data_IF_346050715622
#
_entry.id   IF_346050715622
#
_cell.length_a   1.000
_cell.length_b   1.000
_cell.length_c   1.000
_cell.angle_alpha   90.00
_cell.angle_beta   90.00
_cell.angle_gamma   90.00
#
_symmetry.space_group_name_H-M   'P 1'
#
loop_
_entity.id
_entity.type
_entity.pdbx_description
1 polymer ?
#
# COMPACT_ATOMS: atom_id res chain seq x y z
N UNK A 1 19.57 -28.80 -37.74
CA UNK A 1 18.44 -29.17 -36.99
C UNK A 1 18.57 -30.12 -35.81
N UNK A 2 19.00 -29.55 -34.98
CA UNK A 2 18.67 -30.59 -33.80
C UNK A 2 19.15 -29.64 -32.47
N UNK A 3 18.99 -29.27 -32.05
CA UNK A 3 19.56 -28.65 -30.55
C UNK A 3 18.13 -27.98 -29.92
N UNK A 4 17.11 -28.57 -29.53
CA UNK A 4 15.59 -27.60 -28.88
C UNK A 4 15.01 -28.77 -27.96
N UNK A 5 15.32 -30.09 -27.62
CA UNK A 5 14.59 -30.97 -27.23
C UNK A 5 14.66 -31.42 -25.31
N UNK A 6 16.09 -30.70 -24.98
CA UNK A 6 16.68 -31.24 -23.62
C UNK A 6 16.11 -30.46 -22.88
N UNK A 7 15.80 -29.14 -23.27
CA UNK A 7 15.21 -28.65 -21.57
C UNK A 7 14.15 -28.56 -21.14
N UNK A 8 13.20 -28.94 -22.13
CA UNK A 8 11.62 -29.29 -21.73
C UNK A 8 11.86 -30.57 -20.73
N UNK A 9 12.88 -31.77 -20.35
CA UNK A 9 12.42 -32.56 -19.57
C UNK A 9 13.45 -32.60 -18.09
N UNK A 10 14.01 -31.86 -18.32
CA UNK A 10 14.62 -31.31 -16.80
C UNK A 10 13.77 -29.90 -16.59
N UNK A 11 13.00 -29.09 -16.85
CA UNK A 11 11.88 -28.24 -16.42
C UNK A 11 10.89 -28.94 -15.69
N UNK A 12 10.55 -30.14 -16.44
CA UNK A 12 8.87 -30.85 -15.54
C UNK A 12 9.28 -31.53 -14.27
N UNK A 13 10.75 -31.87 -14.23
CA UNK A 13 11.36 -32.64 -13.27
C UNK A 13 11.40 -32.01 -12.07
N UNK A 14 11.96 -30.59 -12.38
CA UNK A 14 11.86 -29.60 -11.35
C UNK A 14 10.68 -29.06 -10.69
N UNK A 15 9.92 -28.92 -11.45
CA UNK A 15 8.69 -28.34 -11.09
C UNK A 15 7.73 -29.55 -10.56
N UNK A 16 7.78 -31.14 -10.74
CA UNK A 16 7.43 -31.89 -10.33
C UNK A 16 7.96 -31.97 -8.47
N UNK A 17 9.01 -31.80 -8.40
CA UNK A 17 9.92 -32.15 -6.92
C UNK A 17 9.15 -30.62 -6.36
N UNK A 18 8.98 -29.66 -6.98
CA UNK A 18 8.25 -28.23 -6.14
C UNK A 18 7.28 -28.40 -5.35
N UNK A 19 6.37 -29.69 -6.81
CA UNK A 19 5.12 -29.58 -6.11
C UNK A 19 5.18 -30.53 -5.17
N UNK A 20 6.04 -31.81 -4.98
CA UNK A 20 6.07 -32.57 -3.91
C UNK A 20 6.86 -32.15 -2.98
N UNK A 21 7.50 -31.08 -2.48
CA UNK A 21 8.42 -30.76 -1.54
C UNK A 21 6.61 -29.27 -0.88
N UNK A 22 6.50 -28.68 -1.99
CA UNK A 22 4.69 -27.67 -1.32
C UNK A 22 3.92 -28.80 -0.81
N UNK A 23 3.35 -30.37 -1.04
CA UNK A 23 2.55 -31.46 -0.62
C UNK A 23 3.01 -31.62 0.94
N UNK A 24 4.33 -32.17 0.93
CA UNK A 24 5.45 -32.40 2.01
C UNK A 24 5.10 -31.33 3.03
N UNK A 25 5.05 -30.22 2.37
CA UNK A 25 5.19 -29.03 3.60
C UNK A 25 3.85 -28.66 3.69
N UNK A 26 2.90 -28.88 3.28
CA UNK A 26 1.14 -28.81 3.71
C UNK A 26 0.84 -30.27 4.92
N UNK A 27 1.28 -30.88 4.02
CA UNK A 27 0.98 -32.28 5.42
C UNK A 27 1.90 -32.67 6.69
N UNK A 28 3.15 -32.18 6.30
CA UNK A 28 3.75 -32.18 7.86
C UNK A 28 3.70 -31.08 8.73
N UNK A 29 3.96 -29.96 8.04
CA UNK A 29 4.18 -28.50 9.18
C UNK A 29 2.65 -28.11 9.53
N UNK A 30 2.32 -27.70 10.67
CA UNK A 30 1.35 -26.74 11.29
C UNK A 30 0.83 -25.31 10.31
N UNK A 31 -0.21 -24.89 10.44
CA UNK A 31 -0.20 -23.76 9.36
C UNK A 31 0.72 -22.82 9.54
N UNK A 32 0.91 -22.11 11.17
CA UNK A 32 1.87 -21.51 11.80
C UNK A 32 3.21 -21.63 11.41
N UNK A 33 3.79 -22.58 11.16
CA UNK A 33 5.30 -22.52 10.52
C UNK A 33 5.17 -22.59 9.28
N UNK A 34 3.93 -23.03 8.57
CA UNK A 34 3.84 -22.69 7.07
C UNK A 34 4.14 -21.15 6.81
N UNK A 35 2.83 -20.26 7.27
CA UNK A 35 2.80 -18.73 7.72
C UNK A 35 4.15 -18.29 7.84
N UNK A 36 5.25 -18.42 9.00
CA UNK A 36 6.75 -18.16 8.90
C UNK A 36 7.49 -18.33 7.84
N UNK A 37 7.47 -19.39 6.82
CA UNK A 37 7.96 -19.54 5.85
C UNK A 37 7.60 -19.00 5.04
N UNK A 38 6.39 -18.60 4.29
CA UNK A 38 5.69 -17.92 3.28
C UNK A 38 6.06 -16.50 3.70
N UNK A 39 6.04 -16.05 5.07
CA UNK A 39 6.70 -13.90 5.67
C UNK A 39 8.32 -13.99 4.99
N UNK A 40 8.56 -15.30 5.20
CA UNK A 40 10.27 -15.34 4.67
C UNK A 40 10.50 -15.09 3.01
N UNK A 41 9.74 -16.28 2.24
CA UNK A 41 9.62 -16.09 1.11
C UNK A 41 9.00 -15.03 0.49
N UNK A 42 8.11 -14.04 1.48
CA UNK A 42 7.75 -12.48 0.91
C UNK A 42 8.39 -11.50 0.89
N UNK A 43 9.80 -11.30 2.27
CA UNK A 43 10.15 -10.24 2.71
C UNK A 43 10.51 -8.76 1.72
N UNK A 44 10.59 -9.40 0.49
CA UNK A 44 11.12 -8.59 -0.80
C UNK A 44 10.11 -7.46 -1.32
N UNK A 45 8.52 -8.07 -1.07
CA UNK A 45 7.40 -8.00 -1.69
C UNK A 45 6.56 -6.71 -1.18
N UNK A 46 6.74 -5.91 -0.03
CA UNK A 46 6.16 -5.43 1.12
C UNK A 46 5.12 -4.37 0.39
N UNK A 47 5.65 -3.59 -0.42
CA UNK A 47 4.84 -2.38 -0.78
C UNK A 47 4.68 -2.53 -2.49
N UNK A 48 3.68 -2.23 -2.38
CA UNK A 48 2.49 -2.34 -3.86
C UNK A 48 1.56 -0.96 -4.09
N UNK A 49 1.60 -0.32 -5.15
CA UNK A 49 1.00 0.95 -5.45
C UNK A 49 -0.21 0.63 -6.34
N UNK A 50 -1.54 0.60 -5.73
CA UNK A 50 -2.37 0.05 -5.78
C UNK A 50 -3.40 0.80 -7.26
N UNK A 51 -2.56 2.41 -7.71
CA UNK A 51 -2.91 2.64 -8.86
C UNK A 51 -2.23 2.30 -9.86
N UNK A 52 -1.19 1.86 -10.02
CA UNK A 52 -0.30 1.31 -10.62
C UNK A 52 -0.41 -0.58 -10.92
N UNK A 53 -0.84 -0.79 -10.05
CA UNK A 53 -1.14 -2.21 -9.80
C UNK A 53 -3.01 -2.97 -9.77
N UNK A 54 -3.77 -2.78 -10.65
CA UNK A 54 -4.79 -3.71 -10.09
C UNK A 54 -4.90 -5.07 -10.48
N UNK A 55 -3.64 -5.60 -10.49
CA UNK A 55 -3.44 -7.28 -10.79
C UNK A 55 -3.12 -7.35 -9.01
N UNK A 56 -3.56 -9.08 -8.91
CA UNK A 56 -2.92 -10.07 -8.18
C UNK A 56 -1.23 -9.67 -7.89
N UNK A 57 -0.13 -10.54 -7.57
CA UNK A 57 0.93 -10.59 -7.75
C UNK A 57 1.15 -10.59 -8.96
N UNK A 58 1.93 -9.96 -10.21
CA UNK A 58 1.54 -9.16 -11.14
C UNK A 58 2.46 -9.30 -11.92
N UNK A 59 3.42 -9.56 -13.16
CA UNK A 59 4.44 -9.41 -13.93
C UNK A 59 5.49 -9.51 -13.38
N UNK A 60 6.02 -8.53 -12.15
CA UNK A 60 7.05 -7.91 -11.72
C UNK A 60 7.97 -9.50 -11.05
N UNK A 61 6.79 -10.50 -10.19
CA UNK A 61 7.16 -11.96 -9.73
C UNK A 61 6.74 -12.95 -10.37
N UNK A 62 5.62 -12.71 -11.22
CA UNK A 62 5.22 -14.04 -12.25
C UNK A 62 6.36 -14.54 -12.96
N UNK A 63 7.59 -13.79 -13.19
CA UNK A 63 8.81 -14.75 -13.17
C UNK A 63 9.35 -16.22 -11.96
N UNK A 64 9.07 -15.77 -10.87
CA UNK A 64 9.10 -16.36 -9.54
C UNK A 64 8.22 -17.90 -9.56
N UNK A 65 8.52 -18.89 -9.74
CA UNK A 65 8.35 -20.04 -9.72
C UNK A 65 6.96 -20.46 -8.82
N UNK A 66 7.40 -19.70 -7.82
CA UNK A 66 5.95 -19.99 -6.45
C UNK A 66 5.13 -19.63 -6.54
N UNK A 67 5.06 -18.70 -7.64
CA UNK A 67 3.59 -17.85 -8.29
C UNK A 67 3.22 -18.72 -9.10
N UNK A 68 3.63 -19.70 -9.90
CA UNK A 68 3.19 -20.39 -10.77
C UNK A 68 2.64 -21.48 -10.34
N UNK A 69 0.77 -21.61 -10.45
CA UNK A 69 0.07 -22.49 -10.03
C UNK A 69 0.36 -24.05 -10.51
N UNK A 70 0.86 -24.22 -11.39
CA UNK A 70 1.45 -25.04 -12.30
C UNK A 70 2.49 -25.89 -11.40
N UNK A 71 3.38 -25.46 -10.74
CA UNK A 71 4.46 -25.76 -10.15
C UNK A 71 4.67 -25.86 -8.68
N UNK A 72 3.50 -25.29 -7.61
CA UNK A 72 2.89 -24.94 -6.72
C UNK A 72 1.74 -25.83 -6.33
N UNK A 73 1.51 -27.03 -5.26
CA UNK A 73 0.14 -27.42 -4.91
C UNK A 73 -0.83 -26.30 -4.60
N UNK A 74 -1.81 -26.23 -4.90
CA UNK A 74 -3.60 -25.43 -5.14
C UNK A 74 -3.41 -25.21 -3.70
N UNK A 75 -3.35 -25.77 -2.41
CA UNK A 75 -3.32 -25.10 -1.31
C UNK A 75 -2.25 -24.40 -0.96
N UNK A 76 -1.01 -25.19 -1.11
CA UNK A 76 0.02 -23.95 -0.75
C UNK A 76 0.03 -22.26 -1.50
N UNK A 77 -0.52 -22.55 -2.82
CA UNK A 77 -0.26 -21.52 -3.04
C UNK A 77 -1.44 -20.44 -3.07
N UNK A 78 -2.46 -21.09 -2.28
CA UNK A 78 -3.58 -20.06 -1.88
C UNK A 78 -3.18 -19.82 -0.93
N UNK A 79 -2.61 -20.55 0.61
CA UNK A 79 -1.96 -20.05 1.46
C UNK A 79 -0.79 -18.97 1.40
N UNK A 80 -0.19 -19.00 0.60
CA UNK A 80 1.06 -18.12 0.27
C UNK A 80 0.44 -16.83 -0.46
N UNK A 81 -0.55 -16.59 -0.91
CA UNK A 81 -1.48 -15.72 -1.65
C UNK A 81 -2.41 -14.95 -0.54
N UNK A 82 -2.81 -15.57 0.53
CA UNK A 82 -2.86 -14.89 1.77
C UNK A 82 -2.09 -14.47 2.56
N UNK A 83 -1.00 -15.31 2.54
CA UNK A 83 0.42 -14.86 3.45
C UNK A 83 0.58 -13.05 3.09
N UNK A 84 0.88 -13.29 1.46
CA UNK A 84 1.44 -12.01 0.76
C UNK A 84 0.27 -10.90 1.42
N UNK A 85 -1.06 -10.98 0.87
CA UNK A 85 -2.03 -9.70 1.41
C UNK A 85 -1.79 -9.08 2.79
N UNK A 86 -1.69 -10.27 3.85
CA UNK A 86 -1.36 -10.22 5.33
C UNK A 86 -0.18 -9.40 5.19
N UNK A 87 1.31 -9.56 4.59
CA UNK A 87 2.44 -9.02 4.76
C UNK A 87 2.40 -7.62 3.91
N UNK A 88 2.14 -7.71 3.28
CA UNK A 88 2.27 -6.45 1.90
C UNK A 88 1.56 -5.40 3.10
N UNK A 89 1.77 -3.98 2.70
CA UNK A 89 1.36 -2.64 2.47
C UNK A 89 1.35 -2.52 1.59
N UNK A 90 -0.35 -1.73 1.13
CA UNK A 90 -1.02 -1.53 -0.21
C UNK A 90 -0.79 -0.36 -0.15
N UNK A 91 -0.44 0.64 -1.18
CA UNK A 91 -0.46 2.33 -1.10
C UNK A 91 -1.78 2.73 -1.78
N UNK A 92 -2.24 3.31 -1.35
CA UNK A 92 -3.50 4.27 -1.88
C UNK A 92 -2.67 5.97 -2.39
N UNK A 93 -2.99 5.82 -3.71
CA UNK A 93 -2.36 7.33 -4.25
C UNK A 93 -3.06 8.20 -4.19
N UNK A 94 -3.74 9.37 -4.41
CA UNK A 94 -3.81 10.22 -4.39
C UNK A 94 -5.64 10.07 -4.59
N UNK A 95 -5.84 8.96 -5.81
CA UNK A 95 -7.00 8.51 -6.02
C UNK A 95 -8.08 7.74 -4.62
N UNK A 96 -8.43 8.34 -3.60
CA UNK A 96 -9.16 7.26 -3.00
C UNK A 96 -10.79 6.83 -3.43
N UNK A 97 -11.13 7.08 -4.54
CA UNK A 97 -12.52 6.52 -5.13
C UNK A 97 -12.15 5.24 -5.48
N UNK A 98 -10.95 4.56 -5.73
CA UNK A 98 -10.57 3.50 -5.64
C UNK A 98 -11.00 2.34 -4.68
N UNK A 99 -10.36 3.13 -3.28
CA UNK A 99 -10.48 2.04 -2.16
C UNK A 99 -11.91 1.54 -1.92
N UNK A 100 -12.48 1.52 -1.86
CA UNK A 100 -13.80 0.50 -1.95
C UNK A 100 -13.98 -0.63 -3.03
N UNK A 101 -13.91 -0.26 -3.93
CA UNK A 101 -14.18 -1.09 -5.10
C UNK A 101 -12.68 -2.00 -5.28
N UNK A 102 -11.70 -1.40 -4.65
CA UNK A 102 -10.83 -2.59 -4.54
C UNK A 102 -10.78 -3.19 -3.06
N UNK A 103 -10.50 -2.77 -2.06
CA UNK A 103 -11.43 -3.54 -1.29
C UNK A 103 -12.46 -4.37 -1.19
N UNK A 104 -13.50 -4.06 -1.57
CA UNK A 104 -14.82 -4.96 -1.73
C UNK A 104 -14.26 -5.83 -3.08
N UNK A 105 -13.52 -6.07 -3.54
CA UNK A 105 -13.08 -7.03 -5.09
C UNK A 105 -12.67 -8.06 -4.44
N UNK A 106 -13.16 -9.51 -4.50
CA UNK A 106 -12.66 -10.41 -4.26
C UNK A 106 -11.22 -10.48 -4.84
N UNK A 107 -10.96 -11.47 -4.26
CA UNK A 107 -9.16 -11.83 -4.64
C UNK A 107 -9.88 -13.30 -5.72
N UNK A 108 -9.11 -13.09 -6.69
CA UNK A 108 -9.53 -14.62 -7.17
C UNK A 108 -8.50 -15.81 -6.60
N UNK A 109 -9.18 -17.10 -7.17
CA UNK A 109 -9.49 -18.36 -6.55
C UNK A 109 -9.18 -18.62 -5.50
N UNK A 110 -9.16 -17.47 -4.11
CA UNK A 110 -9.51 -17.60 -2.79
C UNK A 110 -11.25 -16.89 -2.77
N UNK A 111 -11.95 -16.10 -4.14
CA UNK A 111 -13.04 -15.96 -3.27
C UNK A 111 -13.19 -15.50 -2.43
N UNK A 112 -12.96 -14.60 -1.56
CA UNK A 112 -12.61 -13.52 -0.37
C UNK A 112 -12.87 -12.28 -0.89
N UNK A 113 -13.38 -11.15 -0.15
CA UNK A 113 -12.93 -10.19 -0.23
C UNK A 113 -11.64 -9.83 0.39
N UNK A 114 -10.83 -8.80 -0.04
CA UNK A 114 -9.34 -8.23 -0.04
C UNK A 114 -9.75 -7.20 1.18
N UNK A 115 -10.75 -6.79 1.88
CA UNK A 115 -10.87 -6.59 3.54
C UNK A 115 -10.21 -7.13 4.00
N UNK A 116 -10.33 -8.79 3.89
CA UNK A 116 -10.57 -9.75 5.16
C UNK A 116 -9.26 -10.08 5.31
N UNK A 117 -8.32 -10.08 4.06
CA UNK A 117 -7.07 -10.31 4.18
C UNK A 117 -5.86 -9.20 4.37
N UNK A 118 -6.37 -7.97 4.28
CA UNK A 118 -5.29 -6.83 3.93
C UNK A 118 -5.17 -6.17 5.29
N UNK A 119 -4.08 -6.46 5.89
CA UNK A 119 -3.62 -5.78 7.27
C UNK A 119 -2.64 -4.90 7.15
N UNK A 120 -2.08 -3.99 6.52
CA UNK A 120 -1.41 -2.88 6.25
C UNK A 120 -1.88 -1.99 5.27
N UNK A 121 -2.29 -0.82 4.73
CA UNK A 121 -2.25 0.42 3.97
C UNK A 121 -1.61 1.26 4.21
N UNK A 122 -1.19 2.17 3.39
CA UNK A 122 -0.65 3.17 3.20
C UNK A 122 -1.85 4.41 2.44
N UNK A 123 -1.92 5.70 2.93
CA UNK A 123 -2.59 6.50 1.72
C UNK A 123 -1.57 7.83 2.13
N UNK A 124 -1.65 8.31 0.66
CA UNK A 124 -1.04 9.50 0.51
C UNK A 124 -1.84 10.57 -0.01
N UNK A 125 -2.08 11.66 1.02
CA UNK A 125 -3.08 13.12 0.48
C UNK A 125 -1.84 14.05 0.10
N UNK A 126 -2.33 15.21 -0.81
CA UNK A 126 -1.63 16.01 -0.89
C UNK A 126 -2.55 17.25 0.41
N UNK A 127 -1.22 18.52 0.30
CA UNK A 127 -1.37 19.20 0.82
C UNK A 127 -3.12 20.03 0.35
N UNK A 128 -2.99 19.76 -0.74
CA UNK A 128 -4.53 20.67 -1.03
C UNK A 128 -5.78 19.96 -0.81
N UNK A 129 -5.68 18.89 -0.04
CA UNK A 129 -7.26 17.74 -0.16
C UNK A 129 -7.44 18.17 1.43
N UNK A 130 -6.07 18.86 2.61
CA UNK A 130 -6.08 19.04 4.06
C UNK A 130 -5.74 20.50 3.72
N UNK A 131 -5.83 21.75 3.21
CA UNK A 131 -5.68 22.41 3.38
C UNK A 131 -6.80 23.33 2.74
N UNK A 132 -7.55 24.64 3.51
CA UNK A 132 -8.23 25.30 2.98
C UNK A 132 -7.91 26.27 1.97
N UNK A 133 -7.98 26.25 1.24
CA UNK A 133 -8.29 27.55 -0.25
C UNK A 133 -9.28 28.14 0.12
N UNK A 134 -9.19 29.19 1.05
CA UNK A 134 -9.86 30.48 1.49
C UNK A 134 -10.93 30.82 0.91
N UNK A 135 -11.26 30.61 -0.66
CA UNK A 135 -12.06 30.90 -1.97
C UNK A 135 -12.33 29.82 -2.58
N UNK A 136 -14.01 29.09 -2.83
CA UNK A 136 -13.82 28.21 -3.62
C UNK A 136 -13.92 29.36 -5.16
N UNK A 137 -13.52 29.41 -6.47
CA UNK A 137 -13.08 30.40 -7.41
C UNK A 137 -14.82 30.16 -8.18
N UNK A 138 -15.69 31.27 -7.51
CA UNK A 138 -17.01 31.80 -7.76
C UNK A 138 -18.00 30.38 -8.14
N UNK A 139 -18.11 29.55 -6.24
CA UNK A 139 -19.00 28.98 -6.13
C UNK A 139 -19.97 28.92 -5.05
N UNK A 140 -21.31 28.69 -4.68
CA UNK A 140 -21.81 28.85 -3.11
C UNK A 140 -21.20 28.32 -2.39
N UNK A 141 -20.90 29.24 -1.23
CA UNK A 141 -20.48 28.61 0.07
C UNK A 141 -20.82 27.60 0.72
N UNK A 142 -22.16 27.30 0.32
CA UNK A 142 -23.04 27.15 1.38
C UNK A 142 -22.70 25.40 1.41
N UNK A 143 -22.62 25.06 -0.16
CA UNK A 143 -22.65 23.45 -0.52
C UNK A 143 -21.34 22.77 -0.79
N UNK A 144 -20.31 23.31 -0.51
CA UNK A 144 -18.92 22.60 -0.68
C UNK A 144 -18.61 22.14 0.56
N UNK A 145 -18.36 20.88 0.63
CA UNK A 145 -18.19 19.94 1.44
C UNK A 145 -16.83 20.08 1.93
N UNK A 146 -16.70 20.88 3.49
CA UNK A 146 -15.22 20.98 3.87
C UNK A 146 -13.62 20.12 3.32
N UNK A 147 -12.75 20.54 3.43
CA UNK A 147 -11.77 19.31 3.34
C UNK A 147 -11.82 18.29 4.15
N UNK A 148 -12.17 18.39 5.75
CA UNK A 148 -12.60 17.38 6.66
C UNK A 148 -13.57 16.54 6.14
N UNK A 149 -14.72 16.88 5.93
CA UNK A 149 -15.83 16.10 5.35
C UNK A 149 -15.39 15.41 4.18
N UNK A 150 -14.57 15.72 3.12
CA UNK A 150 -14.35 15.03 2.11
C UNK A 150 -13.05 13.89 2.17
N UNK A 151 -12.12 14.43 2.92
CA UNK A 151 -11.44 13.24 3.79
C UNK A 151 -11.87 12.09 4.89
N UNK A 152 -13.02 12.55 5.93
CA UNK A 152 -13.68 11.90 6.24
C UNK A 152 -14.39 11.01 5.59
N UNK A 153 -15.67 11.43 4.43
CA UNK A 153 -16.09 10.44 3.70
C UNK A 153 -15.16 9.59 2.43
N UNK A 154 -14.23 9.52 2.40
CA UNK A 154 -13.28 8.96 1.77
C UNK A 154 -12.59 7.98 2.68
N UNK A 155 -12.57 7.95 3.78
CA UNK A 155 -12.20 7.17 4.74
C UNK A 155 -12.73 6.30 5.15
N UNK A 156 -14.32 6.31 5.18
CA UNK A 156 -15.16 5.53 5.10
C UNK A 156 -14.99 4.32 5.13
N UNK A 157 -14.30 3.84 3.87
CA UNK A 157 -14.08 2.81 3.04
C UNK A 157 -13.02 1.94 3.83
N UNK A 158 -12.21 2.72 4.92
CA UNK A 158 -11.40 1.96 5.30
C UNK A 158 -11.83 1.27 6.40
N UNK A 159 -12.72 1.39 6.93
CA UNK A 159 -13.96 0.23 7.85
C UNK A 159 -14.43 -0.57 7.46
N UNK A 160 -13.88 -0.87 6.45
CA UNK A 160 -14.27 -2.23 5.80
C UNK A 160 -13.19 -3.00 6.19
N UNK A 161 -11.92 -2.65 6.27
CA UNK A 161 -10.57 -3.42 6.98
C UNK A 161 -11.09 -3.82 8.37
N UNK A 162 -10.32 -5.29 8.68
CA UNK A 162 -10.83 -6.18 10.02
C UNK A 162 -9.81 -5.08 11.33
N UNK A 163 -10.38 -5.39 12.00
CA UNK A 163 -10.10 -4.27 13.24
C UNK A 163 -8.54 -5.20 14.01
N UNK A 164 -7.96 -4.13 13.94
CA UNK A 164 -6.40 -3.75 13.74
C UNK A 164 -5.77 -3.72 12.97
N UNK A 165 -6.18 -3.79 11.84
CA UNK A 165 -5.38 -3.42 10.80
C UNK A 165 -4.39 -1.79 10.63
N UNK A 166 -3.42 -2.14 10.11
CA UNK A 166 -2.41 -0.53 10.07
C UNK A 166 -2.46 -0.46 9.65
N UNK A 167 -2.78 1.06 9.54
CA UNK A 167 -3.00 2.57 8.43
C UNK A 167 -1.99 3.38 8.92
N UNK A 168 -1.48 3.71 7.69
CA UNK A 168 -0.44 4.79 7.52
C UNK A 168 -1.06 6.27 6.74
N UNK A 169 -1.35 7.20 7.11
CA UNK A 169 -1.31 8.46 6.23
C UNK A 169 -0.07 9.40 6.38
N UNK A 170 0.08 9.34 5.43
CA UNK A 170 0.94 10.48 4.36
C UNK A 170 0.31 11.60 3.94
N UNK A 171 0.91 13.23 4.08
CA UNK A 171 0.66 14.07 3.87
C UNK A 171 2.02 14.75 3.28
N UNK A 172 1.95 14.82 1.64
CA UNK A 172 2.57 15.31 0.73
C UNK A 172 2.44 16.93 1.11
N UNK A 173 3.05 17.68 1.28
CA UNK A 173 3.43 19.03 1.49
C UNK A 173 4.90 19.46 0.63
N UNK A 174 4.39 19.37 -0.70
CA UNK A 174 5.32 19.63 -1.78
C UNK A 174 5.22 21.28 -2.79
N UNK A 175 6.87 21.79 -2.83
CA UNK A 175 6.61 23.35 -3.85
C UNK A 175 6.84 22.80 -5.43
N UNK A 176 5.77 23.77 -5.94
CA UNK A 176 6.38 24.32 -7.13
C UNK A 176 6.09 23.81 -8.99
N UNK A 177 5.17 22.45 -9.14
CA UNK A 177 4.92 22.46 -10.20
C UNK A 177 3.84 22.64 -10.88
N UNK A 178 2.79 23.69 -10.51
CA UNK A 178 2.07 24.59 -11.39
C UNK A 178 2.60 26.08 -10.87
N UNK A 179 3.24 26.74 -11.79
CA UNK A 179 3.62 28.00 -11.85
C UNK A 179 2.31 29.13 -11.63
N UNK A 180 1.12 28.39 -11.38
CA UNK A 180 -0.08 29.25 -11.20
C UNK A 180 -1.08 28.43 -9.43
N UNK A 181 -0.38 27.86 -8.96
CA UNK A 181 -1.55 27.85 -7.87
C UNK A 181 -0.01 27.95 -6.83
N UNK A 182 -0.43 28.82 -6.05
CA UNK A 182 -0.40 29.36 -4.48
C UNK A 182 0.80 28.90 -4.04
N UNK A 183 1.88 29.41 -4.45
CA UNK A 183 3.36 28.48 -3.64
C UNK A 183 2.95 29.16 -2.11
N UNK A 184 2.84 28.62 -0.97
CA UNK A 184 3.39 28.74 -0.04
C UNK A 184 5.02 28.52 -0.20
N UNK A 185 5.56 30.34 -0.66
CA UNK A 185 7.23 29.70 -0.61
C UNK A 185 7.82 29.53 0.80
N UNK A 186 8.04 28.38 0.76
CA UNK A 186 8.48 28.26 1.79
C UNK A 186 9.95 28.72 2.49
N UNK A 187 10.16 29.74 1.78
CA UNK A 187 10.95 30.95 2.86
C UNK A 187 10.04 31.21 3.73
N UNK A 188 9.02 31.71 3.91
CA UNK A 188 8.09 32.21 4.90
C UNK A 188 8.17 30.65 6.09
N UNK A 189 9.35 30.57 7.25
CA UNK A 189 8.62 29.66 8.37
C UNK A 189 7.10 30.20 8.99
N UNK A 190 7.06 31.26 9.02
CA UNK A 190 5.21 31.57 9.46
C UNK A 190 4.18 30.88 8.61
N UNK A 191 4.41 31.21 7.36
CA UNK A 191 3.45 30.02 6.79
C UNK A 191 3.68 28.66 6.77
N UNK A 192 4.76 28.09 6.60
CA UNK A 192 4.72 26.41 6.85
C UNK A 192 4.25 26.01 7.82
N UNK A 193 4.40 26.75 9.53
CA UNK A 193 3.99 26.32 10.62
C UNK A 193 2.55 26.35 10.39
N UNK A 194 1.97 27.47 9.69
CA UNK A 194 0.40 27.29 9.88
C UNK A 194 -0.09 26.61 8.89
N UNK A 195 0.61 26.10 7.77
CA UNK A 195 0.32 25.23 7.35
C UNK A 195 -0.01 24.04 7.54
N UNK A 196 1.39 23.37 8.67
CA UNK A 196 1.28 22.01 9.54
C UNK A 196 0.57 22.00 10.63
N UNK A 197 0.44 23.52 11.36
CA UNK A 197 -0.47 23.24 11.92
C UNK A 197 -1.83 23.17 11.38
N UNK A 198 -2.65 22.98 10.40
CA UNK A 198 -3.89 23.20 9.88
C UNK A 198 -3.74 21.55 9.39
N UNK A 199 -2.34 20.96 9.08
CA UNK A 199 -2.22 19.10 8.26
C UNK A 199 -3.06 18.67 9.83
N UNK A 200 -1.60 18.86 11.04
CA UNK A 200 -2.24 18.37 11.67
C UNK A 200 -3.83 18.13 12.44
N UNK A 201 -4.26 19.64 12.75
CA UNK A 201 -5.73 20.02 13.40
C UNK A 201 -6.68 18.94 12.19
N UNK A 202 -6.23 18.71 10.85
CA UNK A 202 -7.21 18.22 10.89
C UNK A 202 -7.26 16.34 10.30
N UNK A 203 -5.60 16.20 10.00
CA UNK A 203 -5.43 14.87 10.33
C UNK A 203 -5.59 14.30 11.80
N UNK A 204 -5.93 14.57 12.75
CA UNK A 204 -5.80 14.18 14.20
C UNK A 204 -7.20 14.07 14.15
N UNK A 205 -7.80 14.92 14.24
CA UNK A 205 -9.62 14.92 14.20
C UNK A 205 -9.72 13.69 13.31
N UNK A 206 -9.46 13.52 12.40
CA UNK A 206 -9.99 12.14 11.33
C UNK A 206 -9.11 11.14 12.01
N UNK A 207 -8.31 10.95 12.69
CA UNK A 207 -7.64 10.02 12.84
C UNK A 207 -7.89 9.25 14.31
N UNK A 208 -8.54 10.27 15.05
CA UNK A 208 -9.89 9.63 16.14
C UNK A 208 -10.53 8.76 16.55
N UNK A 209 -11.37 8.74 14.92
CA UNK A 209 -12.17 7.83 14.49
C UNK A 209 -11.82 5.92 14.46
N UNK A 210 -10.66 6.10 13.58
CA UNK A 210 -9.95 4.84 13.44
C UNK A 210 -9.51 4.37 14.99
N UNK A 211 -8.65 5.60 15.46
CA UNK A 211 -8.63 5.10 16.71
C UNK A 211 -9.38 4.08 17.44
N UNK A 212 -10.08 4.81 17.17
CA UNK A 212 -11.77 4.34 18.31
C UNK A 212 -12.34 2.69 18.02
N UNK A 213 -12.33 2.53 16.80
CA UNK A 213 -12.51 1.70 16.25
C UNK A 213 -11.24 0.21 16.56
N UNK A 214 -9.94 0.63 17.21
CA UNK A 214 -9.19 -0.15 17.37
C UNK A 214 -8.11 -0.47 16.14
N UNK A 215 -8.18 0.40 15.28
CA UNK A 215 -7.00 0.40 14.11
C UNK A 215 -5.73 1.01 14.88
N UNK A 216 -4.42 0.50 14.39
CA UNK A 216 -2.94 1.06 14.53
C UNK A 216 -2.66 2.04 13.38
N UNK A 217 -2.92 2.91 13.72
CA UNK A 217 -2.50 4.31 13.20
C UNK A 217 -0.68 4.57 13.45
N UNK A 218 -0.52 4.75 11.97
CA UNK A 218 1.06 6.20 11.85
C UNK A 218 0.41 7.34 10.91
N UNK A 219 0.79 8.49 11.22
CA UNK A 219 1.25 9.46 10.51
C UNK A 219 2.26 10.26 9.82
N UNK A 220 2.59 10.42 8.64
CA UNK A 220 3.85 11.11 8.05
C UNK A 220 3.60 12.63 7.87
N UNK A 221 4.68 13.57 7.56
CA UNK A 221 4.71 14.26 6.80
C UNK A 221 5.53 14.25 6.13
N UNK A 222 5.65 14.42 4.43
CA UNK A 222 6.84 14.29 3.61
C UNK A 222 6.82 16.05 3.24
N UNK A 223 7.79 16.43 3.53
CA UNK A 223 8.14 17.46 2.47
C UNK A 223 8.82 17.51 1.68
N UNK A 224 8.42 18.08 0.18
CA UNK A 224 9.29 17.82 -0.70
C UNK A 224 10.56 19.26 -0.16
N UNK A 225 11.96 18.43 -0.18
CA UNK A 225 13.15 19.18 0.22
C UNK A 225 13.62 19.73 -1.42
N UNK A 226 14.14 20.48 -1.96
CA UNK A 226 14.20 21.32 -2.68
C UNK A 226 15.57 19.63 -3.79
N UNK A 227 15.33 19.47 -4.58
CA UNK A 227 15.79 18.50 -5.30
C UNK A 227 15.77 17.19 -5.29
N UNK A 228 15.12 16.11 -5.23
CA UNK A 228 15.35 14.63 -5.42
C UNK A 228 16.45 14.56 -6.20
N UNK A 229 17.16 13.94 -5.64
CA UNK A 229 17.85 12.96 -6.38
C UNK A 229 17.41 11.67 -6.76
N UNK A 230 17.36 12.02 -7.74
CA UNK A 230 16.42 10.32 -8.53
C UNK A 230 16.52 9.01 -7.50
N UNK A 231 17.03 8.70 -6.65
CA UNK A 231 17.05 7.49 -5.64
C UNK A 231 16.43 7.75 -4.71
N UNK A 232 15.97 9.05 -4.28
CA UNK A 232 15.11 9.03 -2.76
C UNK A 232 13.50 8.56 -3.09
N UNK A 233 13.04 9.10 -4.68
CA UNK A 233 11.52 8.22 -4.62
C UNK A 233 11.48 6.83 -4.43
N UNK A 234 12.75 6.17 -4.49
CA UNK A 234 12.35 4.38 -4.65
C UNK A 234 12.48 4.24 -3.13
N UNK A 235 13.25 4.73 -2.38
CA UNK A 235 13.84 4.31 -0.71
C UNK A 235 12.34 4.64 0.07
N UNK A 236 11.78 5.33 -0.24
CA UNK A 236 11.05 5.53 0.74
C UNK A 236 9.67 5.13 0.41
N UNK A 237 9.46 4.71 -0.69
CA UNK A 237 8.08 3.32 -1.01
C UNK A 237 8.73 2.51 -0.58
N UNK A 238 10.00 2.26 -0.69
CA UNK A 238 10.46 0.81 0.22
C UNK A 238 9.92 0.52 1.66
N UNK A 239 9.64 1.10 2.21
CA UNK A 239 9.85 1.11 3.75
C UNK A 239 11.30 1.12 4.40
N UNK A 240 12.14 1.09 3.96
CA UNK A 240 13.70 1.32 4.04
C UNK A 240 13.34 3.14 4.71
N UNK A 241 13.27 3.16 5.53
CA UNK A 241 13.68 4.30 6.24
C UNK A 241 14.90 3.78 6.67
N UNK A 242 16.45 4.92 6.69
CA UNK A 242 17.27 4.98 6.97
C UNK A 242 17.48 4.91 8.56
N UNK A 243 18.05 4.12 8.98
CA UNK A 243 18.04 3.84 10.54
C UNK A 243 19.19 5.24 10.65
N UNK A 244 19.39 6.14 11.45
CA UNK A 244 19.82 6.81 11.94
C UNK A 244 21.10 6.25 12.46
N UNK A 245 22.28 5.77 11.91
CA UNK A 245 23.37 5.75 12.61
C UNK A 245 23.80 6.68 13.94
N UNK A 246 23.56 6.23 15.40
CA UNK A 246 23.76 7.30 16.40
C UNK A 246 25.24 7.23 16.01
N UNK A 247 25.59 7.99 16.62
CA UNK A 247 27.40 8.42 16.49
C UNK A 247 27.59 9.43 18.16
#
# INVERSE_FOLDING_TARGET
>A
MGQHATTNSLDNNQDAKCRDLCEQMITTLPRELRDIIYEYILCDTLYKDVAASTNEPASSQAGLDYWQVEKVADTAWKELLEAWYRSARFHMGEDLGYIERFLSSNVARLGVPRHHLITKISITFNQRDVVFLKKPLGGDVTKVPTSRARILERLEHLFLLKRGASIHLYVIIGCRWTRRMMMIDARSPRRERKVLRQVTTVMFDVLLRPSAEGYRLAMGIQLFSRRPDKSSLFDLCSGNLPLEEED
#
